data_IF_589459969412
#
_entry.id   IF_589459969412
#
_cell.length_a   1.000
_cell.length_b   1.000
_cell.length_c   1.000
_cell.angle_alpha   90.00
_cell.angle_beta   90.00
_cell.angle_gamma   90.00
#
_symmetry.space_group_name_H-M   'P 1'
#
loop_
_entity.id
_entity.type
_entity.pdbx_description
1 polymer ?
#
# COMPACT_ATOMS: atom_id res chain seq x y z
N UNK A 1 19.71 12.34 86.54
CA UNK A 1 20.35 13.73 85.84
C UNK A 1 19.06 14.99 85.07
N UNK A 2 18.76 15.68 86.13
CA UNK A 2 18.40 17.05 85.30
C UNK A 2 17.20 16.99 84.14
N UNK A 3 16.17 18.04 84.05
CA UNK A 3 15.39 19.39 84.87
C UNK A 3 14.43 19.22 83.16
N UNK A 4 13.30 20.05 84.50
CA UNK A 4 12.55 20.74 83.62
C UNK A 4 11.56 20.92 82.15
N UNK A 5 10.21 20.94 82.04
CA UNK A 5 8.98 21.91 82.40
C UNK A 5 9.26 22.41 81.05
N UNK A 6 7.62 22.43 80.18
CA UNK A 6 6.82 23.75 79.82
C UNK A 6 7.15 23.86 78.95
N UNK A 7 6.45 24.05 77.83
CA UNK A 7 5.30 24.68 77.86
C UNK A 7 3.76 24.95 76.44
N UNK A 8 3.07 24.80 76.31
CA UNK A 8 2.30 25.40 75.55
C UNK A 8 2.22 26.69 75.33
N UNK A 9 2.27 27.38 73.91
CA UNK A 9 1.49 28.75 73.30
C UNK A 9 1.92 28.73 71.89
N UNK A 10 1.27 29.55 71.28
CA UNK A 10 -0.24 29.69 70.74
C UNK A 10 -0.21 30.07 69.38
N UNK A 11 -1.36 30.10 68.65
CA UNK A 11 -1.36 31.19 67.38
C UNK A 11 -2.81 30.28 66.45
N UNK A 12 -4.26 30.31 66.46
CA UNK A 12 -4.80 31.01 66.20
C UNK A 12 -5.11 31.13 64.89
N UNK A 13 -6.03 30.62 63.88
CA UNK A 13 -6.79 31.33 62.68
C UNK A 13 -7.83 30.48 62.28
N UNK A 14 -8.99 31.02 62.34
CA UNK A 14 -10.11 30.55 62.13
C UNK A 14 -10.23 30.08 60.68
N UNK A 15 -11.38 29.65 60.08
CA UNK A 15 -12.43 29.01 58.99
C UNK A 15 -12.29 29.67 58.01
N UNK A 16 -12.52 29.48 56.68
CA UNK A 16 -13.26 29.62 55.77
C UNK A 16 -13.68 28.24 54.97
N UNK A 17 -14.91 27.85 54.88
CA UNK A 17 -15.30 26.60 53.69
C UNK A 17 -15.39 27.66 52.49
N UNK A 18 -14.83 27.28 51.18
CA UNK A 18 -15.01 27.49 50.23
C UNK A 18 -15.61 26.80 49.50
N UNK A 19 -16.73 26.12 48.54
CA UNK A 19 -17.24 25.17 47.86
C UNK A 19 -17.05 25.82 46.89
N UNK A 20 -15.88 24.71 46.17
CA UNK A 20 -15.72 24.71 45.08
C UNK A 20 -15.80 23.82 43.96
N UNK A 21 -17.66 23.64 43.96
CA UNK A 21 -17.99 23.85 42.41
C UNK A 21 -17.79 23.36 41.60
N UNK A 22 -18.33 22.33 40.54
CA UNK A 22 -17.95 21.64 39.67
C UNK A 22 -17.74 22.37 38.56
N UNK A 23 -16.92 22.26 37.77
CA UNK A 23 -16.61 22.44 36.25
C UNK A 23 -17.36 21.72 35.64
N UNK A 24 -18.46 21.82 35.17
CA UNK A 24 -18.98 20.97 34.08
C UNK A 24 -19.19 21.94 32.90
N UNK A 25 -17.98 22.38 32.64
CA UNK A 25 -17.80 23.24 31.02
C UNK A 25 -16.23 22.93 30.44
N UNK A 26 -15.98 21.90 29.66
CA UNK A 26 -15.48 21.54 29.00
C UNK A 26 -15.76 19.98 28.82
N UNK A 27 -16.99 18.76 28.47
CA UNK A 27 -17.02 18.28 28.12
C UNK A 27 -17.96 18.09 26.37
N UNK A 28 -17.70 18.85 25.92
CA UNK A 28 -17.90 18.41 24.18
C UNK A 28 -16.68 19.22 23.31
N UNK A 29 -15.96 18.11 22.59
CA UNK A 29 -16.03 17.50 21.90
C UNK A 29 -15.05 16.35 20.86
N UNK A 30 -15.52 15.06 21.43
CA UNK A 30 -14.86 13.95 20.50
C UNK A 30 -15.80 12.64 20.98
N UNK A 31 -16.99 12.56 20.78
CA UNK A 31 -17.86 10.84 20.96
C UNK A 31 -17.05 10.24 20.29
N UNK A 32 -15.71 9.66 19.89
CA UNK A 32 -15.34 8.58 19.61
C UNK A 32 -16.13 7.56 19.48
N UNK A 33 -16.68 6.73 18.74
CA UNK A 33 -17.26 5.62 19.22
C UNK A 33 -16.21 4.43 20.34
N UNK A 34 -16.88 3.75 21.21
CA UNK A 34 -15.71 2.91 22.07
C UNK A 34 -14.80 2.08 20.79
N UNK A 35 -14.14 1.71 21.19
CA UNK A 35 -12.95 0.98 20.17
C UNK A 35 -13.83 -0.56 19.57
N UNK A 36 -14.50 -1.00 20.33
CA UNK A 36 -15.45 -2.39 20.04
C UNK A 36 -16.35 -1.46 19.28
N UNK A 37 -17.44 -0.75 19.01
CA UNK A 37 -17.74 -0.05 18.09
C UNK A 37 -17.38 0.14 16.70
N UNK A 38 -16.65 1.02 16.46
CA UNK A 38 -15.71 1.04 15.63
C UNK A 38 -14.96 -0.11 14.98
N UNK A 39 -14.35 -0.76 15.42
CA UNK A 39 -13.79 -2.14 15.29
C UNK A 39 -15.32 -2.91 14.60
N UNK A 40 -16.31 -3.16 15.22
CA UNK A 40 -17.70 -3.92 14.43
C UNK A 40 -18.08 -2.95 13.39
N UNK A 41 -18.07 -2.04 13.11
CA UNK A 41 -18.32 -1.05 12.30
C UNK A 41 -17.51 -1.26 10.59
N UNK A 42 -16.34 -1.13 11.31
CA UNK A 42 -15.14 -1.10 10.17
C UNK A 42 -15.34 -3.02 9.65
N UNK A 43 -15.84 -3.96 10.37
CA UNK A 43 -15.52 -5.33 9.45
C UNK A 43 -16.95 -5.31 8.92
N UNK A 44 -17.58 -4.59 8.94
CA UNK A 44 -19.47 -4.77 8.69
C UNK A 44 -19.07 -3.44 7.13
N UNK A 45 -18.26 -2.31 7.19
CA UNK A 45 -17.86 -1.56 6.13
C UNK A 45 -17.09 -2.56 4.75
N UNK A 46 -16.57 -3.00 5.35
CA UNK A 46 -14.94 -3.35 4.42
C UNK A 46 -14.60 -5.07 4.74
N UNK A 47 -14.32 -5.52 3.79
CA UNK A 47 -14.48 -7.17 3.68
C UNK A 47 -12.74 -7.81 3.76
N UNK A 48 -12.83 -8.40 4.68
CA UNK A 48 -11.60 -8.84 5.50
C UNK A 48 -10.77 -7.80 6.03
N UNK A 49 -11.80 -6.51 6.88
CA UNK A 49 -10.74 -5.61 7.33
C UNK A 49 -10.36 -5.91 8.48
N UNK A 50 -9.63 -5.55 8.90
CA UNK A 50 -8.82 -5.29 10.39
C UNK A 50 -7.73 -3.91 10.68
N UNK A 51 -8.36 -3.42 11.71
CA UNK A 51 -7.17 -2.67 12.50
C UNK A 51 -6.09 -3.25 13.26
N UNK A 52 -5.14 -2.84 12.82
CA UNK A 52 -3.81 -3.21 13.47
C UNK A 52 -3.38 -3.35 14.54
N UNK A 53 -4.07 -1.98 15.25
CA UNK A 53 -4.53 -2.20 17.10
C UNK A 53 -5.11 -3.58 17.53
N UNK A 54 -5.99 -4.52 16.46
CA UNK A 54 -6.19 -5.76 16.88
C UNK A 54 -5.66 -6.64 17.40
N UNK A 55 -4.17 -6.52 16.25
CA UNK A 55 -2.62 -7.58 16.23
C UNK A 55 -2.08 -6.85 17.41
N UNK A 56 -1.95 -5.52 18.33
CA UNK A 56 -1.04 -4.89 18.61
C UNK A 56 -1.31 -3.29 19.58
N UNK A 57 -1.90 -3.80 20.78
CA UNK A 57 -2.68 -2.70 21.07
C UNK A 57 -2.06 -1.72 21.75
N UNK A 58 -0.34 -1.27 21.23
CA UNK A 58 0.62 -0.29 21.66
C UNK A 58 -0.24 0.40 20.24
N UNK A 59 -0.71 0.15 18.68
CA UNK A 59 -0.80 1.13 18.52
C UNK A 59 -2.34 1.67 18.76
N UNK A 60 -2.61 3.02 18.24
CA UNK A 60 -4.17 3.22 18.74
C UNK A 60 -5.34 2.81 17.79
N UNK A 61 -6.60 2.32 18.15
CA UNK A 61 -7.64 1.98 17.26
C UNK A 61 -6.96 3.20 15.74
N UNK A 62 -7.89 3.08 14.47
CA UNK A 62 -8.37 4.14 13.52
C UNK A 62 -6.96 4.56 12.90
N UNK A 63 -5.78 3.76 12.64
CA UNK A 63 -4.40 4.33 13.11
C UNK A 63 -3.95 3.64 11.04
N UNK A 64 -4.07 2.42 11.34
CA UNK A 64 -3.46 1.56 9.73
C UNK A 64 -4.39 0.66 9.69
N UNK A 65 -5.40 0.74 9.04
CA UNK A 65 -6.47 -0.30 8.63
C UNK A 65 -6.25 -1.54 7.19
N UNK A 66 -6.02 -2.50 7.15
CA UNK A 66 -5.78 -3.57 6.13
C UNK A 66 -7.11 -3.81 6.10
N UNK A 67 -7.80 -4.24 4.84
CA UNK A 67 -8.59 -4.65 4.31
C UNK A 67 -7.86 -5.58 2.72
N UNK A 68 -9.45 -6.27 1.48
CA UNK A 68 -9.58 -6.87 0.76
C UNK A 68 -10.20 -5.24 -0.19
N UNK A 69 -10.04 -6.27 -1.48
CA UNK A 69 -11.20 -5.03 -2.53
C UNK A 69 -12.16 -4.07 -1.96
N UNK A 70 -11.90 -2.21 -1.50
CA UNK A 70 -12.59 -2.21 -1.06
C UNK A 70 -13.87 -1.39 -1.96
N UNK A 71 -13.51 -1.66 -3.12
CA UNK A 71 -14.44 -0.98 -4.29
C UNK A 71 -15.99 -1.22 -4.28
N UNK A 72 -16.69 -2.09 -3.61
CA UNK A 72 -17.78 -2.24 -3.32
C UNK A 72 -18.37 -1.71 -1.52
N UNK A 73 -17.74 -0.65 -1.46
CA UNK A 73 -17.97 0.07 -0.10
C UNK A 73 -19.49 1.04 -0.28
N UNK A 74 -20.19 0.49 0.87
CA UNK A 74 -21.43 1.61 0.87
C UNK A 74 -21.05 3.48 0.48
N UNK A 75 -21.76 3.94 0.11
CA UNK A 75 -21.84 5.69 0.46
C UNK A 75 -21.47 6.08 1.98
N UNK A 76 -22.75 5.53 2.59
CA UNK A 76 -22.54 5.53 4.16
C UNK A 76 -21.54 5.17 4.26
N UNK A 77 -20.46 4.16 4.57
CA UNK A 77 -19.87 3.82 5.19
C UNK A 77 -17.98 4.56 4.73
N UNK A 78 -18.32 4.80 2.81
CA UNK A 78 -17.23 5.60 2.43
C UNK A 78 -17.49 7.61 3.43
N UNK A 79 -18.38 7.67 4.15
CA UNK A 79 -18.41 8.86 4.85
C UNK A 79 -17.94 8.63 6.19
N UNK A 80 -18.19 7.35 6.67
CA UNK A 80 -17.05 6.99 7.82
C UNK A 80 -15.79 6.60 7.60
N UNK A 81 -15.49 6.36 6.94
CA UNK A 81 -13.89 6.40 6.28
C UNK A 81 -13.42 7.14 6.15
N UNK A 82 -13.91 8.25 5.26
CA UNK A 82 -13.56 9.77 5.35
C UNK A 82 -13.98 10.53 5.89
N UNK A 83 -14.81 10.54 7.06
CA UNK A 83 -15.11 11.68 7.73
C UNK A 83 -14.76 11.65 9.01
N UNK A 84 -15.19 10.08 9.43
CA UNK A 84 -14.84 10.09 11.31
C UNK A 84 -13.93 9.23 11.45
N UNK A 85 -13.36 7.98 10.47
CA UNK A 85 -11.47 7.53 10.46
C UNK A 85 -10.40 8.12 10.24
N UNK A 86 -11.17 9.35 9.01
CA UNK A 86 -9.98 10.33 8.18
C UNK A 86 -9.04 9.59 7.16
N UNK A 87 -9.18 8.12 7.19
CA UNK A 87 -8.93 8.40 5.54
C UNK A 87 -8.32 8.45 5.05
N UNK A 88 -7.17 8.95 4.50
CA UNK A 88 -6.19 9.97 3.52
C UNK A 88 -5.71 9.53 2.58
N UNK A 89 -4.75 8.09 2.89
CA UNK A 89 -4.42 7.70 2.24
C UNK A 89 -4.75 6.46 2.10
N UNK A 90 -4.72 5.53 0.76
CA UNK A 90 -5.31 4.73 0.36
C UNK A 90 -4.11 3.56 -0.35
N UNK A 91 -3.53 2.67 0.38
CA UNK A 91 -2.62 1.90 -0.59
C UNK A 91 -3.00 0.53 -1.13
N UNK A 92 -2.85 0.70 -2.70
CA UNK A 92 -3.09 -0.47 -3.62
C UNK A 92 -2.26 -0.95 -3.88
N UNK A 93 -2.13 -2.47 -3.15
CA UNK A 93 -1.37 -3.17 -3.13
C UNK A 93 -1.35 -4.34 -4.89
N UNK A 94 -2.42 -3.68 -5.24
CA UNK A 94 -2.50 -4.65 -7.11
C UNK A 94 -2.00 -3.85 -8.45
N UNK A 95 -1.86 -5.06 -8.62
CA UNK A 95 -1.36 -5.15 -10.22
C UNK A 95 -2.19 -3.99 -11.13
N UNK A 96 -2.02 -3.49 -11.89
CA UNK A 96 -2.57 -2.23 -12.80
C UNK A 96 -3.77 -3.20 -13.81
N UNK A 97 -3.21 -4.22 -13.97
CA UNK A 97 -4.29 -5.03 -14.61
C UNK A 97 -6.05 -5.49 -13.62
N UNK A 98 -5.37 -5.64 -12.31
CA UNK A 98 -6.47 -6.07 -11.39
C UNK A 98 -7.61 -4.48 -11.26
N UNK A 99 -6.62 -3.69 -11.29
CA UNK A 99 -7.56 -2.17 -10.79
C UNK A 99 -8.70 -1.80 -12.08
N UNK A 100 -8.39 -2.63 -13.14
CA UNK A 100 -9.46 -2.60 -14.14
C UNK A 100 -10.88 -3.03 -13.94
N UNK A 101 -10.61 -4.44 -12.40
CA UNK A 101 -11.60 -5.17 -12.13
C UNK A 101 -12.53 -3.79 -11.24
N UNK A 102 -12.12 -2.78 -11.02
CA UNK A 102 -12.42 -1.90 -9.98
C UNK A 102 -14.47 -1.61 -11.06
N UNK A 103 -15.26 -1.68 -9.47
CA UNK A 103 -16.65 -0.90 -9.94
C UNK A 103 -16.40 0.13 -10.83
N UNK A 104 -17.30 0.39 -11.49
CA UNK A 104 -17.20 1.63 -12.65
C UNK A 104 -17.56 2.79 -11.77
N UNK A 105 -18.76 2.51 -10.71
CA UNK A 105 -19.59 3.44 -9.78
C UNK A 105 -18.76 3.32 -8.46
N UNK A 106 -17.91 3.14 -7.90
CA UNK A 106 -17.02 3.07 -7.03
C UNK A 106 -17.37 3.73 -6.14
N UNK A 107 -18.03 4.44 -4.89
CA UNK A 107 -17.99 5.29 -4.30
C UNK A 107 -16.76 5.72 -3.63
N UNK A 108 -15.87 5.03 -3.11
CA UNK A 108 -14.79 5.08 -2.79
C UNK A 108 -13.65 5.39 -3.60
N UNK A 109 -13.74 4.49 -4.56
CA UNK A 109 -12.46 5.09 -5.68
C UNK A 109 -13.11 6.50 -6.80
N UNK A 110 -14.22 6.63 -6.47
CA UNK A 110 -14.67 8.11 -7.15
C UNK A 110 -14.31 9.25 -6.33
N UNK A 111 -13.89 9.15 -5.59
CA UNK A 111 -13.17 9.86 -3.92
C UNK A 111 -11.88 10.21 -3.71
N UNK A 112 -11.11 8.98 -4.89
CA UNK A 112 -9.41 9.32 -4.72
C UNK A 112 -9.30 9.81 -6.28
N UNK A 113 -7.92 10.47 -6.02
CA UNK A 113 -6.80 10.77 -6.66
C UNK A 113 -5.81 10.08 -6.81
N UNK A 114 -5.27 9.26 -8.15
CA UNK A 114 -4.56 8.06 -7.78
C UNK A 114 -3.10 8.54 -8.23
N UNK A 115 -2.33 8.02 -7.43
CA UNK A 115 -1.07 8.22 -7.73
C UNK A 115 -0.04 6.80 -8.13
N UNK A 116 0.42 6.64 -9.46
CA UNK A 116 0.59 5.02 -10.22
C UNK A 116 2.27 5.16 -10.09
N UNK A 117 2.66 4.05 -9.08
CA UNK A 117 3.91 3.78 -8.89
C UNK A 117 4.83 2.70 -9.93
N UNK A 118 5.40 3.07 -10.33
CA UNK A 118 6.52 2.06 -11.53
C UNK A 118 7.72 2.24 -11.58
N UNK A 119 8.26 1.06 -11.58
CA UNK A 119 9.80 1.11 -11.71
C UNK A 119 9.91 1.67 -13.24
N UNK A 120 11.41 2.19 -13.16
CA UNK A 120 11.41 2.85 -14.17
C UNK A 120 12.67 1.64 -15.22
N UNK A 121 12.11 1.01 -16.19
CA UNK A 121 13.57 0.26 -17.12
C UNK A 121 14.89 0.54 -16.80
N UNK A 122 15.73 1.84 -16.84
CA UNK A 122 16.91 2.36 -16.46
C UNK A 122 17.84 2.62 -15.53
N UNK A 123 16.86 2.48 -14.40
CA UNK A 123 17.04 3.33 -12.86
C UNK A 123 16.85 1.66 -11.97
N UNK A 124 18.07 1.44 -11.58
CA UNK A 124 17.91 0.28 -10.17
C UNK A 124 17.47 1.20 -9.47
N UNK A 125 16.22 0.74 -9.04
CA UNK A 125 15.41 0.92 -7.78
C UNK A 125 14.58 2.14 -7.33
N UNK A 126 14.41 3.14 -8.26
CA UNK A 126 14.09 4.15 -8.25
C UNK A 126 12.23 4.11 -8.77
N UNK A 127 11.22 4.37 -8.12
CA UNK A 127 10.13 4.24 -8.83
C UNK A 127 9.58 5.58 -9.13
N UNK A 128 9.03 5.25 -10.91
CA UNK A 128 8.41 6.30 -11.24
C UNK A 128 6.86 6.82 -11.22
N UNK A 129 6.37 7.42 -10.89
CA UNK A 129 5.34 8.59 -10.25
C UNK A 129 4.87 8.87 -11.37
N UNK A 130 3.76 8.29 -11.82
CA UNK A 130 2.27 9.08 -12.95
C UNK A 130 0.85 9.22 -12.09
N UNK A 131 0.46 10.29 -12.01
CA UNK A 131 -0.68 11.03 -11.68
C UNK A 131 -1.98 10.82 -12.22
N UNK A 132 -2.95 10.03 -11.96
CA UNK A 132 -4.43 10.23 -12.59
C UNK A 132 -4.83 10.49 -11.79
N UNK A 133 -5.60 11.68 -12.79
CA UNK A 133 -6.73 12.72 -12.15
C UNK A 133 -8.15 11.42 -11.87
N UNK A 134 -8.85 11.67 -10.59
CA UNK A 134 -10.29 10.82 -10.23
C UNK A 134 -10.82 10.23 -11.61
N UNK A 135 -11.65 9.31 -11.75
CA UNK A 135 -12.16 8.74 -11.92
C UNK A 135 -13.55 9.40 -12.18
N UNK A 136 -14.00 10.36 -13.42
CA UNK A 136 -15.14 11.01 -13.65
C UNK A 136 -14.99 12.47 -14.17
N UNK A 137 -13.37 13.02 -14.16
CA UNK A 137 -13.01 14.38 -14.47
C UNK A 137 -13.27 14.24 -15.74
N UNK A 138 -12.86 13.35 -16.35
CA UNK A 138 -12.55 13.37 -17.87
C UNK A 138 -13.47 13.17 -18.32
N UNK A 139 -14.73 13.09 -18.03
CA UNK A 139 -16.42 13.41 -18.63
C UNK A 139 -16.66 14.88 -19.16
N UNK A 140 -16.13 15.22 -18.51
CA UNK A 140 -16.68 17.38 -18.49
C UNK A 140 -15.79 18.30 -19.20
N UNK A 141 -14.78 17.27 -20.03
CA UNK A 141 -14.21 18.64 -21.01
C UNK A 141 -14.26 17.78 -22.27
N UNK A 142 -15.42 17.52 -23.05
CA UNK A 142 -15.17 17.96 -24.07
C UNK A 142 -15.62 19.25 -25.16
N UNK A 143 -15.33 20.05 -25.58
CA UNK A 143 -15.96 21.14 -26.24
C UNK A 143 -16.61 21.01 -27.70
N UNK A 144 -17.77 20.63 -26.94
CA UNK A 144 -18.58 21.06 -28.18
C UNK A 144 -17.73 21.77 -29.40
N UNK A 145 -17.94 21.55 -30.82
CA UNK A 145 -17.91 22.49 -32.19
C UNK A 145 -18.64 21.83 -33.21
N UNK A 146 -19.72 22.21 -33.02
CA UNK A 146 -20.92 21.94 -34.40
C UNK A 146 -20.74 21.99 -35.81
N UNK A 147 -20.86 21.57 -36.64
CA UNK A 147 -21.17 22.27 -37.93
C UNK A 147 -20.01 21.99 -39.36
N UNK A 148 -20.50 21.27 -40.03
CA UNK A 148 -19.72 20.93 -41.47
C UNK A 148 -20.56 19.81 -41.96
N UNK A 149 -21.12 19.91 -43.09
CA UNK A 149 -21.85 18.42 -43.86
C UNK A 149 -20.91 17.74 -44.61
N UNK A 150 -21.67 16.36 -44.88
CA UNK A 150 -20.94 15.64 -45.68
C UNK A 150 -21.35 15.36 -47.13
N UNK A 151 -20.24 15.47 -47.94
CA UNK A 151 -20.62 15.26 -49.67
C UNK A 151 -19.15 14.65 -49.97
N UNK A 152 -19.85 13.16 -50.74
CA UNK A 152 -18.40 12.68 -52.00
C UNK A 152 -17.75 11.82 -51.41
N UNK A 153 -17.73 11.12 -51.96
CA UNK A 153 -17.14 9.68 -52.26
C UNK A 153 -16.07 9.37 -53.32
N UNK A 154 -15.08 8.91 -52.92
CA UNK A 154 -14.23 7.83 -53.41
C UNK A 154 -13.22 6.53 -53.15
N UNK A 155 -13.57 5.59 -53.65
CA UNK A 155 -12.39 4.28 -53.23
C UNK A 155 -11.23 4.47 -53.69
N UNK A 156 -10.10 3.37 -54.11
CA UNK A 156 -9.34 3.81 -53.85
C UNK A 156 -7.99 3.72 -54.90
N UNK A 157 -6.44 3.04 -54.54
CA UNK A 157 -6.09 2.54 -55.09
C UNK A 157 -4.50 3.23 -55.89
N UNK A 158 -3.55 3.30 -55.46
CA UNK A 158 -1.96 3.14 -56.47
C UNK A 158 -0.64 3.56 -55.56
N UNK A 159 0.34 2.20 -55.10
CA UNK A 159 1.04 1.42 -56.17
C UNK A 159 2.47 2.48 -56.46
N UNK A 160 3.27 2.49 -55.96
CA UNK A 160 4.48 1.98 -56.42
C UNK A 160 5.49 1.97 -55.71
N UNK A 161 6.01 1.04 -56.27
CA UNK A 161 7.67 0.43 -55.92
C UNK A 161 8.76 1.30 -56.26
N UNK A 162 10.23 0.92 -54.91
CA UNK A 162 11.28 0.66 -55.20
C UNK A 162 11.96 -0.09 -53.75
N UNK A 163 12.39 -0.89 -54.21
CA UNK A 163 13.71 -1.35 -54.10
C UNK A 163 14.68 -1.09 -53.48
N UNK A 164 15.63 -1.45 -52.64
CA UNK A 164 16.75 -2.18 -52.82
C UNK A 164 17.10 -3.05 -51.60
N UNK A 165 18.00 -4.10 -51.83
CA UNK A 165 18.16 -5.21 -51.42
C UNK A 165 19.52 -4.55 -51.49
N UNK A 166 20.37 -5.09 -49.97
CA UNK A 166 21.68 -5.53 -50.41
C UNK A 166 22.09 -6.78 -49.32
N UNK A 167 22.00 -7.66 -49.36
CA UNK A 167 22.55 -9.02 -48.95
C UNK A 167 23.74 -8.92 -47.80
N UNK A 168 24.06 -8.94 -46.18
CA UNK A 168 25.04 -9.64 -45.84
C UNK A 168 25.18 -10.32 -45.01
N UNK A 169 25.82 -11.68 -45.17
CA UNK A 169 25.55 -12.79 -43.68
C UNK A 169 26.29 -12.54 -42.86
N UNK A 170 26.58 -13.20 -41.46
CA UNK A 170 27.19 -14.53 -40.73
C UNK A 170 28.24 -13.17 -39.78
N UNK A 171 27.81 -13.39 -38.77
CA UNK A 171 28.55 -13.84 -37.38
C UNK A 171 27.95 -14.22 -36.35
N UNK A 172 28.14 -15.44 -35.88
CA UNK A 172 27.95 -16.30 -34.34
C UNK A 172 29.13 -15.86 -33.42
N UNK A 173 28.53 -15.34 -32.55
CA UNK A 173 29.78 -15.18 -31.40
C UNK A 173 28.85 -15.20 -29.80
N UNK A 174 29.66 -16.68 -29.16
CA UNK A 174 28.61 -16.70 -27.67
C UNK A 174 29.90 -16.11 -26.93
N UNK A 175 28.70 -15.56 -26.02
CA UNK A 175 29.14 -14.24 -24.54
C UNK A 175 28.87 -14.86 -23.38
N UNK A 176 30.33 -15.53 -23.30
CA UNK A 176 30.52 -16.17 -21.78
C UNK A 176 30.29 -15.08 -20.48
N UNK A 177 29.61 -15.44 -19.23
CA UNK A 177 29.59 -15.13 -18.24
C UNK A 177 30.70 -15.05 -17.49
N UNK A 178 31.54 -13.82 -17.14
CA UNK A 178 32.45 -14.25 -15.90
C UNK A 178 31.73 -13.97 -14.07
N UNK A 179 31.72 -15.07 -13.22
CA UNK A 179 31.40 -15.37 -11.97
C UNK A 179 32.27 -14.13 -11.40
N UNK A 180 31.69 -13.59 -9.95
CA UNK A 180 32.72 -12.47 -9.25
C UNK A 180 33.65 -13.40 -8.28
N UNK A 181 34.27 -12.17 -7.74
CA UNK A 181 35.27 -13.31 -7.04
C UNK A 181 35.21 -12.67 -5.34
N UNK A 182 35.26 -13.53 -4.30
CA UNK A 182 35.39 -13.31 -2.64
C UNK A 182 36.82 -13.11 -2.40
N UNK A 183 36.72 -12.15 -1.22
CA UNK A 183 37.79 -11.74 -0.39
C UNK A 183 37.57 -10.59 0.14
N UNK A 184 37.16 -9.73 1.32
CA UNK A 184 37.75 -10.37 2.71
C UNK A 184 38.30 -8.98 3.13
N UNK A 185 38.46 -8.49 4.20
CA UNK A 185 39.27 -8.03 5.89
C UNK A 185 39.71 -5.70 5.47
N UNK A 186 39.00 -5.74 5.82
CA UNK A 186 39.49 -4.81 7.20
C UNK A 186 39.91 -2.83 6.55
N UNK A 187 39.26 -2.36 7.52
CA UNK A 187 39.40 -0.76 8.32
C UNK A 187 39.46 0.36 7.16
N UNK A 188 38.82 1.93 7.43
CA UNK A 188 38.23 2.97 7.30
C UNK A 188 39.19 3.87 7.07
N UNK A 189 38.88 5.28 5.83
CA UNK A 189 39.19 6.54 6.33
C UNK A 189 38.05 7.24 6.61
N UNK A 190 38.08 8.31 7.52
CA UNK A 190 37.73 9.29 8.24
C UNK A 190 36.76 10.58 7.22
N UNK A 191 35.59 11.16 7.82
CA UNK A 191 35.40 12.70 7.52
C UNK A 191 35.44 13.48 6.71
N UNK A 192 34.89 13.69 5.93
CA UNK A 192 34.39 14.99 5.80
C UNK A 192 34.71 15.75 3.91
N UNK A 193 33.48 15.68 3.10
CA UNK A 193 33.16 16.38 2.83
C UNK A 193 31.29 17.24 2.74
N UNK A 194 31.09 17.84 2.87
CA UNK A 194 29.62 18.04 2.52
C UNK A 194 29.27 18.48 1.20
N UNK A 195 27.88 18.09 1.00
CA UNK A 195 27.70 18.16 -0.25
C UNK A 195 26.15 18.88 0.09
N UNK A 196 25.39 19.43 0.37
CA UNK A 196 23.78 19.66 0.13
C UNK A 196 23.39 19.63 -0.82
N UNK A 197 22.05 18.74 -1.61
CA UNK A 197 21.17 18.88 -2.72
C UNK A 197 20.32 18.92 -2.29
N UNK A 198 19.33 19.77 -1.89
CA UNK A 198 17.91 20.08 -1.51
C UNK A 198 17.19 19.33 -2.35
N UNK A 199 16.44 18.41 -2.41
CA UNK A 199 15.55 17.84 -2.58
C UNK A 199 14.12 18.41 -2.33
N UNK A 200 13.68 19.58 -3.46
CA UNK A 200 12.65 20.17 -2.86
C UNK A 200 11.38 19.54 -2.35
N UNK A 201 11.19 20.19 -1.16
CA UNK A 201 10.35 20.93 -0.06
C UNK A 201 8.66 20.62 -1.17
N UNK A 202 7.70 19.71 -1.32
CA UNK A 202 6.41 20.26 -2.01
C UNK A 202 5.58 21.21 -0.95
N UNK A 203 5.31 22.45 -1.68
CA UNK A 203 4.99 23.11 -0.45
C UNK A 203 3.63 22.78 -0.21
N UNK A 204 3.08 23.00 1.04
CA UNK A 204 1.58 22.79 1.63
C UNK A 204 0.65 23.69 0.59
N UNK A 205 -0.74 22.83 0.21
CA UNK A 205 -1.46 23.72 -0.48
C UNK A 205 -2.07 24.76 0.10
N UNK A 206 -1.04 25.85 -0.23
CA UNK A 206 -2.05 27.33 -0.01
C UNK A 206 -3.46 27.53 -0.20
N UNK A 207 -4.54 27.64 0.86
CA UNK A 207 -5.74 28.21 0.29
C UNK A 207 -5.94 29.30 -0.16
N UNK A 208 -6.44 29.17 -1.93
CA UNK A 208 -6.71 30.31 -2.52
C UNK A 208 -7.58 31.41 -1.70
N UNK A 209 -7.16 32.50 -1.32
CA UNK A 209 -8.26 33.93 -1.34
C UNK A 209 -8.73 34.37 -2.31
N UNK A 210 -10.66 33.68 -2.13
CA UNK A 210 -11.35 34.16 -2.82
C UNK A 210 -11.11 36.13 -3.04
N UNK A 211 -10.88 36.22 -4.37
CA UNK A 211 -11.44 37.72 -4.80
C UNK A 211 -12.67 37.67 -5.54
N UNK A 212 -13.54 38.62 -5.02
CA UNK A 212 -14.66 38.69 -5.14
C UNK A 212 -14.90 39.60 -6.21
N UNK A 213 -15.72 39.74 -7.38
CA UNK A 213 -16.65 40.29 -7.50
C UNK A 213 -17.51 39.52 -8.66
N UNK A 214 -18.65 38.63 -8.82
CA UNK A 214 -19.82 38.66 -9.60
C UNK A 214 -21.22 38.52 -9.04
N UNK A 215 -22.13 39.72 -9.21
CA UNK A 215 -23.17 39.56 -8.68
C UNK A 215 -23.93 38.12 -9.43
N UNK A 216 -23.97 37.29 -8.21
CA UNK A 216 -24.90 36.19 -8.90
C UNK A 216 -26.20 35.58 -8.15
N UNK A 217 -27.34 35.87 -8.33
CA UNK A 217 -28.31 35.38 -7.18
C UNK A 217 -28.68 34.29 -6.10
N UNK A 218 -28.78 34.72 -5.05
CA UNK A 218 -28.29 34.18 -3.90
C UNK A 218 -29.30 33.00 -3.05
N UNK A 219 -29.60 32.26 -4.64
CA UNK A 219 -30.59 31.02 -3.84
C UNK A 219 -29.48 29.72 -4.41
N UNK A 220 -29.10 29.63 -5.49
CA UNK A 220 -28.72 28.31 -6.16
C UNK A 220 -27.11 27.62 -5.89
N UNK A 221 -26.70 28.97 -5.83
CA UNK A 221 -25.20 29.36 -5.82
C UNK A 221 -24.55 28.61 -4.24
N UNK A 222 -25.24 28.41 -3.33
CA UNK A 222 -24.44 28.36 -1.90
C UNK A 222 -25.02 27.13 -1.84
N UNK A 223 -25.85 26.29 -2.57
CA UNK A 223 -26.02 24.94 -2.24
C UNK A 223 -25.18 24.25 -3.42
N UNK A 224 -24.87 24.43 -4.28
CA UNK A 224 -23.51 23.98 -4.94
C UNK A 224 -22.21 24.53 -4.02
N UNK A 225 -22.00 25.20 -3.72
CA UNK A 225 -20.92 25.74 -3.14
C UNK A 225 -20.73 24.71 -2.09
N UNK A 226 -21.91 24.55 -1.03
CA UNK A 226 -21.91 23.35 -0.11
C UNK A 226 -21.93 22.12 -0.45
N UNK A 227 -21.92 22.11 -1.69
CA UNK A 227 -21.83 20.81 -2.04
C UNK A 227 -20.25 20.43 -2.66
N UNK A 228 -20.11 21.45 -3.72
CA UNK A 228 -18.55 21.21 -3.86
C UNK A 228 -17.56 21.54 -2.37
N UNK A 229 -17.98 21.80 -1.50
CA UNK A 229 -17.45 21.94 0.07
C UNK A 229 -17.14 20.81 0.53
N UNK A 230 -17.55 19.76 0.39
CA UNK A 230 -17.48 18.59 1.20
C UNK A 230 -17.14 17.22 0.04
N UNK A 231 -16.25 17.24 -0.56
CA UNK A 231 -15.74 16.30 -1.32
C UNK A 231 -14.55 16.16 -0.79
N UNK A 232 -14.19 15.56 0.83
CA UNK A 232 -12.75 15.38 1.04
C UNK A 232 -12.08 13.83 -0.22
N UNK A 233 -11.07 14.35 -0.75
CA UNK A 233 -10.37 13.43 -1.25
C UNK A 233 -9.50 12.85 -0.85
N UNK A 234 -9.08 11.80 -0.99
CA UNK A 234 -8.46 10.97 -0.66
C UNK A 234 -7.22 10.53 -1.57
N UNK A 235 -5.90 9.97 -1.09
CA UNK A 235 -4.95 10.13 -2.09
C UNK A 235 -5.02 8.42 -2.59
N UNK A 236 -5.01 7.63 -3.65
CA UNK A 236 -4.70 6.27 -3.72
C UNK A 236 -3.36 6.08 -4.43
N UNK A 237 -2.46 5.81 -3.82
CA UNK A 237 -1.24 5.17 -3.82
C UNK A 237 -1.41 3.61 -4.59
N UNK A 238 -0.85 3.18 -6.05
CA UNK A 238 -1.13 2.18 -6.96
C UNK A 238 0.61 1.82 -6.68
N UNK A 239 0.57 0.55 -5.29
CA UNK A 239 2.23 0.07 -5.12
C UNK A 239 2.14 -1.41 -5.66
N UNK A 240 1.69 -1.50 -7.00
CA UNK A 240 1.84 -3.30 -7.03
C UNK A 240 2.82 -3.85 -6.35
N UNK A 241 2.61 -4.49 -5.15
CA UNK A 241 3.59 -5.94 -5.20
C UNK A 241 3.82 -7.34 -5.73
N UNK A 242 2.79 -7.13 -6.39
CA UNK A 242 3.09 -7.97 -7.72
C UNK A 242 3.40 -7.61 -9.22
N UNK A 243 4.63 -7.75 -9.56
CA UNK A 243 4.53 -7.52 -11.19
C UNK A 243 4.87 -8.93 -12.02
N UNK A 244 4.28 -8.96 -13.01
CA UNK A 244 3.94 -10.43 -13.31
C UNK A 244 5.49 -10.97 -13.75
N UNK A 245 5.98 -9.83 -14.46
CA UNK A 245 7.40 -10.00 -14.92
C UNK A 245 8.52 -10.68 -14.17
N UNK A 246 8.87 -9.76 -13.38
CA UNK A 246 9.54 -10.31 -11.95
C UNK A 246 9.19 -11.67 -11.31
N UNK A 247 7.64 -11.92 -11.58
CA UNK A 247 7.24 -13.22 -10.64
C UNK A 247 7.75 -14.05 -11.65
N UNK A 248 7.44 -13.83 -12.80
CA UNK A 248 7.83 -15.50 -13.60
C UNK A 248 10.00 -15.15 -13.79
N UNK A 249 10.46 -14.13 -13.57
CA UNK A 249 11.83 -14.31 -13.65
C UNK A 249 11.71 -14.93 -12.21
N UNK A 250 11.51 -14.35 -10.99
CA UNK A 250 11.71 -15.37 -9.59
C UNK A 250 11.35 -16.89 -9.52
N UNK A 251 10.24 -17.37 -10.63
CA UNK A 251 9.87 -18.56 -10.32
C UNK A 251 11.00 -18.76 -11.14
N UNK A 252 11.11 -18.61 -12.50
CA UNK A 252 12.05 -19.55 -13.01
C UNK A 252 13.30 -19.75 -12.52
N UNK A 253 13.72 -18.78 -11.94
CA UNK A 253 14.98 -19.42 -10.82
C UNK A 253 14.74 -20.41 -9.92
N UNK A 254 13.19 -20.65 -9.48
CA UNK A 254 13.04 -22.18 -8.66
C UNK A 254 12.76 -23.30 -9.23
N UNK A 255 12.77 -23.08 -10.39
CA UNK A 255 12.43 -23.99 -11.37
C UNK A 255 14.01 -24.82 -12.43
N UNK A 256 14.12 -26.55 -12.46
CA UNK A 256 14.98 -26.55 -13.21
C UNK A 256 15.28 -25.88 -15.18
N UNK A 257 16.44 -25.52 -14.98
CA UNK A 257 16.39 -24.97 -15.75
C UNK A 257 16.17 -25.32 -17.60
N UNK A 258 16.01 -26.94 -17.55
CA UNK A 258 15.34 -27.25 -18.25
C UNK A 258 13.80 -27.10 -18.91
N UNK A 259 13.21 -27.67 -18.05
CA UNK A 259 11.96 -27.03 -17.70
C UNK A 259 11.38 -25.89 -17.98
N UNK A 260 12.31 -24.91 -17.38
CA UNK A 260 12.12 -23.21 -17.60
C UNK A 260 12.30 -22.86 -19.04
N UNK A 261 13.27 -23.75 -19.57
CA UNK A 261 13.74 -23.42 -21.35
C UNK A 261 12.59 -23.95 -21.96
N UNK A 262 12.16 -25.07 -21.66
CA UNK A 262 10.92 -25.66 -22.25
C UNK A 262 9.78 -24.89 -22.61
N UNK A 263 9.41 -24.41 -21.09
CA UNK A 263 8.28 -23.90 -20.90
C UNK A 263 8.00 -22.10 -21.77
N UNK A 264 9.09 -21.42 -22.10
CA UNK A 264 9.94 -20.60 -22.50
C UNK A 264 9.20 -20.75 -23.92
N UNK A 265 10.11 -21.61 -24.54
CA UNK A 265 10.08 -22.33 -25.94
C UNK A 265 8.56 -22.80 -26.37
N UNK A 266 7.51 -23.29 -25.74
CA UNK A 266 6.34 -23.64 -25.81
C UNK A 266 5.48 -22.79 -25.82
N UNK A 267 6.13 -21.46 -24.95
CA UNK A 267 4.73 -20.44 -24.74
C UNK A 267 4.87 -19.66 -26.37
N UNK A 268 5.42 -19.74 -26.83
CA UNK A 268 5.09 -19.20 -28.14
C UNK A 268 4.53 -19.75 -28.99
N UNK A 269 4.15 -21.00 -28.96
CA UNK A 269 3.21 -21.50 -29.60
C UNK A 269 2.11 -22.12 -28.69
N UNK A 270 1.98 -22.30 -27.58
CA UNK A 270 0.80 -22.94 -26.50
C UNK A 270 1.11 -22.33 -25.42
N UNK A 271 0.77 -21.40 -24.74
CA UNK A 271 0.17 -20.86 -23.31
C UNK A 271 -0.07 -21.11 -22.58
N UNK A 272 -0.99 -22.80 -22.58
CA UNK A 272 -1.79 -23.51 -21.86
C UNK A 272 -0.78 -24.19 -21.45
N UNK A 273 -0.17 -24.87 -22.79
CA UNK A 273 1.46 -26.18 -22.65
C UNK A 273 2.03 -25.73 -21.54
N UNK A 274 2.32 -24.93 -21.80
CA UNK A 274 3.95 -24.14 -21.25
C UNK A 274 3.76 -23.88 -19.68
N UNK A 275 2.12 -23.32 -19.47
CA UNK A 275 1.79 -23.39 -18.05
C UNK A 275 1.80 -24.58 -17.54
N UNK A 276 0.96 -25.60 -17.98
CA UNK A 276 0.74 -26.98 -17.35
C UNK A 276 2.23 -27.51 -17.06
N UNK A 277 3.63 -27.14 -17.79
CA UNK A 277 4.64 -27.38 -17.38
C UNK A 277 5.05 -26.82 -15.75
N UNK A 278 4.92 -25.78 -15.78
CA UNK A 278 5.03 -24.68 -14.65
C UNK A 278 3.95 -25.47 -13.34
N UNK A 279 2.97 -25.46 -13.62
CA UNK A 279 1.59 -25.56 -12.61
C UNK A 279 2.26 -26.43 -11.34
N UNK A 280 2.67 -28.05 -11.74
CA UNK A 280 3.49 -28.86 -10.77
C UNK A 280 4.79 -28.11 -9.50
N UNK A 281 5.63 -27.15 -10.26
CA UNK A 281 6.09 -26.37 -9.20
C UNK A 281 5.78 -25.27 -8.18
N UNK A 282 4.52 -24.61 -9.11
CA UNK A 282 3.77 -23.31 -8.47
C UNK A 282 2.89 -24.45 -7.32
N UNK A 283 2.50 -25.92 -7.22
CA UNK A 283 1.40 -26.21 -6.35
C UNK A 283 2.41 -26.86 -5.73
N UNK A 284 3.39 -27.59 -5.91
CA UNK A 284 4.49 -27.86 -4.96
C UNK A 284 4.93 -27.08 -4.07
N UNK A 285 5.45 -25.89 -4.57
CA UNK A 285 5.88 -25.05 -3.25
C UNK A 285 5.04 -24.14 -2.88
N UNK A 286 3.66 -23.88 -3.43
CA UNK A 286 2.50 -23.53 -2.53
C UNK A 286 2.67 -21.64 -2.36
N UNK A 287 1.89 -21.70 -0.82
CA UNK A 287 1.91 -20.41 -0.41
C UNK A 287 3.60 -19.70 0.37
N UNK A 288 4.36 -20.64 1.17
CA UNK A 288 5.38 -20.40 1.52
C UNK A 288 6.32 -19.76 0.37
N UNK A 289 6.10 -20.24 -0.96
CA UNK A 289 7.28 -19.78 -1.98
C UNK A 289 6.92 -18.91 -2.92
N UNK A 290 5.39 -18.73 -3.08
CA UNK A 290 4.60 -17.39 -3.04
C UNK A 290 5.35 -16.57 -2.35
N UNK A 291 5.03 -16.16 -1.20
CA UNK A 291 5.33 -15.15 -0.25
C UNK A 291 6.90 -14.78 0.08
N UNK A 292 8.12 -15.99 -0.19
CA UNK A 292 9.18 -15.67 -0.65
C UNK A 292 9.39 -14.62 -1.82
N UNK A 293 8.70 -15.17 -2.78
CA UNK A 293 8.80 -14.72 -4.51
C UNK A 293 8.51 -13.10 -4.15
N UNK A 294 6.89 -13.14 -3.60
CA UNK A 294 6.70 -11.26 -3.28
C UNK A 294 7.49 -10.70 -2.34
N UNK A 295 8.12 -11.03 -1.17
CA UNK A 295 8.98 -10.15 -0.88
C UNK A 295 10.60 -10.01 -1.70
N UNK A 296 11.02 -10.71 -2.44
CA UNK A 296 12.62 -11.11 -3.32
C UNK A 296 12.00 -9.65 -4.40
N UNK A 297 10.84 -10.16 -4.84
CA UNK A 297 10.35 -9.37 -6.07
C UNK A 297 10.33 -7.91 -6.21
N UNK A 298 9.07 -7.48 -4.63
CA UNK A 298 8.46 -6.26 -4.71
C UNK A 298 9.38 -5.42 -3.52
N UNK A 299 11.03 -5.42 -3.40
CA UNK A 299 11.54 -4.53 -2.60
C UNK A 299 11.26 -3.33 -2.32
N UNK A 300 11.54 -2.53 -3.62
CA UNK A 300 11.20 -1.13 -3.56
C UNK A 300 9.71 -0.97 -3.61
N UNK A 301 9.22 -1.03 -3.64
CA UNK A 301 7.71 -0.89 -3.45
C UNK A 301 7.20 -1.23 -2.16
N UNK A 302 7.89 -2.11 -1.29
CA UNK A 302 7.02 -2.50 -0.24
C UNK A 302 8.21 -1.01 0.61
N UNK A 303 9.47 -0.88 0.38
CA UNK A 303 10.07 0.29 0.84
C UNK A 303 8.95 1.48 0.85
N UNK A 304 8.49 1.59 -0.29
CA UNK A 304 7.73 3.20 -0.64
C UNK A 304 6.15 2.66 0.37
N UNK A 305 5.23 1.58 0.23
CA UNK A 305 4.64 1.28 0.74
C UNK A 305 4.79 1.76 3.04
N UNK A 306 5.28 1.34 3.21
CA UNK A 306 6.26 1.79 4.43
C UNK A 306 6.69 3.10 4.72
N UNK A 307 6.94 3.97 3.65
CA UNK A 307 7.36 5.57 3.03
C UNK A 307 5.94 6.39 3.06
N UNK A 308 4.87 6.02 2.47
CA UNK A 308 3.66 6.87 2.57
C UNK A 308 2.77 6.19 3.90
N UNK A 309 2.97 5.09 4.77
CA UNK A 309 2.12 4.71 5.66
C UNK A 309 2.73 5.58 6.91
N UNK A 310 4.53 6.17 6.92
CA UNK A 310 5.09 7.09 7.73
C UNK A 310 4.56 8.29 7.77
N UNK A 311 4.37 8.78 6.49
CA UNK A 311 3.87 9.95 5.97
C UNK A 311 2.03 10.32 6.45
N UNK A 312 1.62 9.21 6.26
CA UNK A 312 0.12 9.12 6.89
C UNK A 312 0.16 9.19 8.38
N UNK A 313 1.18 8.90 8.86
CA UNK A 313 1.27 8.64 9.93
C UNK A 313 1.58 9.92 11.42
N UNK A 314 2.41 10.24 10.37
CA UNK A 314 3.17 11.88 10.73
C UNK A 314 2.08 13.04 10.88
N UNK A 315 1.37 13.06 9.60
CA UNK A 315 0.25 13.61 9.51
C UNK A 315 -0.95 13.66 10.32
N UNK A 316 -1.03 12.40 11.65
CA UNK A 316 -1.95 11.60 11.89
C UNK A 316 -3.51 11.01 10.65
N UNK A 317 -2.98 10.72 9.95
CA UNK A 317 -4.26 10.41 9.06
C UNK A 317 -4.27 8.78 9.18
N UNK A 318 -5.29 8.19 9.40
CA UNK A 318 -5.58 6.76 8.72
C UNK A 318 -4.91 6.69 8.00
N UNK A 319 -4.25 5.55 7.43
CA UNK A 319 -3.94 5.01 6.08
C UNK A 319 -4.51 3.71 6.06
N UNK A 320 -4.98 3.70 4.72
CA UNK A 320 -5.62 2.11 4.76
C UNK A 320 -4.83 1.00 3.76
N UNK A 321 -4.51 -0.33 3.44
CA UNK A 321 -3.89 -0.43 2.69
C UNK A 321 -4.68 -1.88 2.34
N UNK A 322 -5.01 -2.17 0.86
CA UNK A 322 -5.41 -3.45 0.45
C UNK A 322 -4.81 -3.75 -0.77
N UNK A 323 -5.25 -5.00 -0.96
CA UNK A 323 -5.04 -5.55 -2.58
C UNK A 323 -5.99 -6.92 -2.54
N UNK A 324 -6.79 -7.22 -3.50
CA UNK A 324 -7.84 -8.36 -3.92
C UNK A 324 -8.08 -8.88 -2.70
N UNK A 325 -7.83 -9.56 -1.96
CA UNK A 325 -8.68 -10.73 -0.80
C UNK A 325 -8.51 -10.07 0.61
N UNK A 326 -7.28 -9.27 0.20
CA UNK A 326 -6.55 -8.74 1.96
C UNK A 326 -5.88 -9.57 2.31
N UNK A 327 -5.72 -11.05 1.91
CA UNK A 327 -5.09 -11.72 2.56
C UNK A 327 -3.16 -11.82 2.37
N UNK A 328 -2.94 -12.11 1.07
CA UNK A 328 -1.45 -12.55 1.17
C UNK A 328 -0.15 -11.32 0.93
N UNK A 329 -0.53 -10.09 -0.38
CA UNK A 329 0.26 -9.09 0.16
C UNK A 329 -0.18 -7.88 0.56
N UNK A 330 -1.36 -8.01 1.38
CA UNK A 330 -1.91 -7.34 2.49
C UNK A 330 -1.60 -7.94 3.82
N UNK A 331 -0.95 -9.58 4.10
CA UNK A 331 -0.43 -9.73 4.87
C UNK A 331 1.06 -9.66 5.19
N UNK A 332 1.71 -9.79 4.14
CA UNK A 332 3.43 -9.25 3.80
C UNK A 332 3.35 -8.08 4.56
N UNK A 333 2.42 -6.37 4.22
CA UNK A 333 2.70 -5.42 4.49
C UNK A 333 2.31 -5.37 6.04
N UNK A 334 0.95 -6.10 6.76
CA UNK A 334 1.00 -6.21 7.87
C UNK A 334 2.16 -6.41 8.43
N UNK A 335 2.57 -7.95 8.71
CA UNK A 335 4.07 -8.02 9.05
C UNK A 335 4.86 -7.56 8.95
N UNK A 336 5.77 -6.93 8.03
CA UNK A 336 6.84 -5.73 8.22
C UNK A 336 5.75 -4.21 9.48
N UNK A 337 4.40 -4.17 9.11
CA UNK A 337 4.53 -2.86 10.15
C UNK A 337 4.17 -3.07 11.53
N UNK A 338 3.65 -4.56 11.84
CA UNK A 338 3.86 -5.09 13.23
C UNK A 338 4.94 -5.49 13.81
N UNK A 339 5.77 -6.04 12.93
CA UNK A 339 7.65 -6.16 13.59
C UNK A 339 7.92 -4.87 13.67
N UNK A 340 7.90 -3.40 12.50
CA UNK A 340 8.09 -2.12 13.12
C UNK A 340 7.54 -1.32 14.16
N UNK A 341 6.31 -1.87 14.71
CA UNK A 341 5.38 -1.21 15.64
C UNK A 341 6.35 -2.07 17.19
N UNK A 342 6.96 -3.38 17.00
CA UNK A 342 7.44 -3.94 17.90
C UNK A 342 6.15 -5.24 18.23
N UNK A 343 5.23 -5.55 17.88
CA UNK A 343 4.70 -6.57 17.98
C UNK A 343 5.76 -8.12 17.44
N UNK A 344 5.02 -8.95 18.84
CA UNK A 344 5.76 -10.30 18.99
C UNK A 344 5.26 -11.18 17.32
N UNK A 345 5.99 -12.11 16.70
CA UNK A 345 5.95 -12.75 15.89
C UNK A 345 4.63 -13.59 15.82
N UNK A 346 4.12 -13.65 17.04
CA UNK A 346 2.78 -14.82 17.42
C UNK A 346 1.76 -13.63 17.11
N UNK A 347 2.05 -12.27 17.22
CA UNK A 347 1.10 -11.56 17.21
C UNK A 347 0.76 -11.39 15.63
N UNK A 348 1.52 -11.45 14.42
CA UNK A 348 1.74 -11.29 13.62
C UNK A 348 1.09 -12.31 12.55
N UNK A 349 1.56 -13.32 12.97
CA UNK A 349 0.92 -14.59 12.87
C UNK A 349 -0.50 -14.99 13.14
N UNK A 350 -0.83 -14.59 14.46
CA UNK A 350 -2.59 -14.45 14.28
C UNK A 350 -3.31 -13.43 14.00
N UNK A 351 -2.69 -12.35 13.40
CA UNK A 351 -3.29 -11.60 12.50
C UNK A 351 -3.81 -12.16 11.23
N UNK A 352 -2.63 -12.94 10.44
CA UNK A 352 -2.39 -13.31 9.10
C UNK A 352 -3.58 -14.17 9.03
N UNK A 353 -3.64 -15.38 10.00
CA UNK A 353 -4.51 -16.85 10.14
C UNK A 353 -5.69 -16.42 10.00
N UNK A 354 -6.11 -14.44 10.79
CA UNK A 354 -7.63 -14.34 10.52
C UNK A 354 -8.71 -14.08 9.27
N UNK A 355 -7.56 -13.98 8.37
CA UNK A 355 -7.80 -14.29 7.13
C UNK A 355 -8.40 -15.32 6.50
N UNK A 356 -7.88 -16.78 7.07
CA UNK A 356 -8.67 -17.82 6.86
C UNK A 356 -9.87 -17.97 6.80
N UNK A 357 -11.00 -17.07 8.14
CA UNK A 357 -12.47 -16.77 7.43
C UNK A 357 -12.79 -16.06 6.07
N UNK A 358 -11.83 -15.77 5.43
CA UNK A 358 -12.34 -14.97 4.51
C UNK A 358 -11.78 -16.05 3.01
N UNK A 359 -12.63 -16.93 2.26
CA UNK A 359 -12.37 -17.97 1.83
C UNK A 359 -12.66 -17.56 0.03
N UNK A 360 -12.08 -16.79 -0.33
CA UNK A 360 -11.21 -16.48 -1.44
C UNK A 360 -10.42 -16.59 -1.68
N UNK A 361 -10.14 -17.21 -3.03
CA UNK A 361 -8.90 -17.72 -3.60
C UNK A 361 -8.51 -15.92 -4.20
N UNK A 362 -7.59 -15.70 -3.89
CA UNK A 362 -7.05 -14.47 -4.10
C UNK A 362 -5.05 -14.80 -4.31
N UNK A 363 -4.25 -14.93 -5.75
CA UNK A 363 -3.33 -15.27 -5.87
C UNK A 363 -2.42 -14.32 -5.98
N UNK A 364 -2.33 -13.25 -4.74
CA UNK A 364 -1.73 -11.96 -4.81
C UNK A 364 -2.13 -11.33 -6.71
N UNK A 365 -2.86 -11.64 -7.33
CA UNK A 365 -3.24 -10.83 -8.39
C UNK A 365 -2.92 -11.91 -9.76
N UNK A 366 -2.44 -13.11 -9.97
CA UNK A 366 -2.41 -13.68 -10.96
C UNK A 366 -3.65 -14.07 -11.72
N UNK A 367 -5.02 -13.71 -11.93
CA UNK A 367 -6.22 -14.46 -11.76
C UNK A 367 -6.61 -13.70 -13.13
N UNK A 368 -6.40 -14.39 -14.37
CA UNK A 368 -6.81 -14.64 -15.17
C UNK A 368 -8.12 -16.16 -14.85
N UNK A 369 -9.08 -16.22 -15.59
CA UNK A 369 -9.45 -17.58 -15.93
C UNK A 369 -9.10 -18.64 -15.68
N UNK A 370 -7.85 -18.28 -16.55
CA UNK A 370 -6.96 -19.39 -17.67
C UNK A 370 -5.64 -19.66 -16.66
N UNK A 371 -5.18 -18.65 -15.69
CA UNK A 371 -4.37 -18.61 -14.85
C UNK A 371 -4.81 -18.88 -13.15
N UNK A 372 -6.03 -19.21 -12.99
CA UNK A 372 -6.56 -20.10 -12.17
C UNK A 372 -7.04 -21.13 -12.22
N UNK A 373 -7.00 -21.74 -13.94
CA UNK A 373 -7.20 -23.21 -13.82
C UNK A 373 -6.19 -24.45 -14.01
N UNK A 374 -6.44 -25.02 -12.93
CA UNK A 374 -5.21 -26.53 -13.02
C UNK A 374 -4.59 -25.54 -11.47
N UNK A 375 -4.65 -24.90 -10.79
CA UNK A 375 -4.15 -24.59 -9.29
C UNK A 375 -4.85 -25.26 -8.21
N UNK A 376 -3.95 -25.83 -7.14
CA UNK A 376 -5.04 -26.38 -6.14
C UNK A 376 -5.63 -25.41 -5.27
N UNK A 377 -6.49 -25.14 -5.29
CA UNK A 377 -7.13 -24.19 -4.61
C UNK A 377 -7.31 -24.40 -3.36
N UNK A 378 -7.11 -26.13 -2.32
CA UNK A 378 -6.88 -26.20 -1.22
C UNK A 378 -5.62 -25.57 -0.46
N UNK A 379 -4.38 -25.26 -0.91
CA UNK A 379 -3.13 -25.06 -1.22
C UNK A 379 -3.64 -23.63 -0.52
N UNK A 380 -4.15 -22.92 -1.91
CA UNK A 380 -3.55 -21.39 -2.42
C UNK A 380 -4.85 -20.70 -1.31
N UNK A 381 -6.55 -20.94 -1.06
CA UNK A 381 -7.30 -20.34 -0.50
C UNK A 381 -7.20 -19.98 1.02
N UNK A 382 -6.86 -20.88 1.73
CA UNK A 382 -6.47 -20.60 3.52
C UNK A 382 -5.27 -19.98 3.41
N UNK A 383 -5.50 -19.00 4.87
CA UNK A 383 -4.16 -18.28 5.77
C UNK A 383 -3.46 -19.24 6.37
N UNK A 384 -3.13 -20.74 6.68
CA UNK A 384 -2.74 -21.13 7.53
C UNK A 384 -1.72 -20.85 8.27
N UNK A 385 -1.45 -20.45 9.41
CA UNK A 385 0.00 -20.19 10.41
C UNK A 385 1.01 -20.35 10.23
N UNK A 386 1.53 -21.53 9.63
CA UNK A 386 2.15 -22.22 9.26
C UNK A 386 3.01 -21.04 7.92
N UNK A 387 1.81 -20.90 6.98
CA UNK A 387 3.12 -19.69 5.61
C UNK A 387 3.29 -18.82 6.49
N UNK A 388 2.89 -18.01 7.39
CA UNK A 388 3.06 -16.87 7.84
C UNK A 388 4.67 -17.07 8.83
N UNK A 389 4.62 -18.17 9.09
CA UNK A 389 6.26 -18.68 10.39
C UNK A 389 7.06 -18.76 9.55
N UNK A 390 6.94 -19.45 8.03
CA UNK A 390 7.97 -20.12 7.40
C UNK A 390 8.52 -18.67 6.34
N UNK A 391 7.27 -17.75 6.01
CA UNK A 391 7.79 -16.37 5.65
C UNK A 391 8.72 -15.46 6.77
N UNK A 392 8.39 -15.66 7.87
CA UNK A 392 9.65 -14.76 9.18
C UNK A 392 10.91 -15.62 8.99
N UNK A 393 10.38 -17.03 9.66
CA UNK A 393 12.05 -17.91 9.26
C UNK A 393 12.62 -17.63 7.46
N UNK A 394 12.26 -17.48 6.74
CA UNK A 394 12.80 -17.43 5.73
C UNK A 394 13.37 -16.14 5.40
N UNK A 395 13.07 -14.83 6.36
CA UNK A 395 13.50 -13.73 6.46
C UNK A 395 14.56 -13.20 7.23
N UNK A 396 14.46 -14.30 8.31
CA UNK A 396 15.35 -14.79 9.60
C UNK A 396 16.68 -15.22 8.92
N UNK A 397 16.56 -16.11 8.26
CA UNK A 397 17.53 -16.85 7.27
C UNK A 397 18.39 -16.38 6.57
N UNK A 398 17.83 -15.38 5.76
CA UNK A 398 18.06 -14.81 4.69
C UNK A 398 18.42 -13.76 5.14
N UNK A 399 18.00 -12.48 6.21
CA UNK A 399 18.69 -11.49 6.15
C UNK A 399 18.96 -10.99 7.78
N UNK A 400 18.76 -11.73 8.49
CA UNK A 400 19.02 -12.01 9.93
C UNK A 400 17.92 -11.51 10.83
N UNK A 401 17.00 -10.89 10.44
CA UNK A 401 15.95 -9.85 11.02
C UNK A 401 14.83 -9.25 9.91
N UNK A 402 13.63 -9.15 10.09
CA UNK A 402 12.38 -8.34 9.58
C UNK A 402 13.34 -6.97 9.07
N UNK A 403 13.91 -6.32 10.65
CA UNK A 403 14.82 -5.29 10.42
C UNK A 403 15.59 -5.01 9.73
N UNK A 404 16.54 -5.53 9.18
CA UNK A 404 18.07 -6.05 8.57
C UNK A 404 16.84 -5.77 7.10
N UNK A 405 16.04 -6.86 6.55
CA UNK A 405 15.23 -7.19 5.82
C UNK A 405 14.88 -5.41 4.72
N UNK A 406 14.09 -4.76 6.00
CA UNK A 406 14.10 -3.43 5.74
C UNK A 406 14.99 -2.40 5.52
N UNK A 407 16.06 -2.55 6.22
CA UNK A 407 17.36 -1.81 6.47
C UNK A 407 17.65 -2.24 4.50
N UNK A 408 18.00 -3.32 4.14
CA UNK A 408 18.30 -3.56 2.78
C UNK A 408 17.44 -3.42 1.56
N UNK A 409 16.19 -2.90 1.79
CA UNK A 409 15.30 -2.70 0.88
C UNK A 409 15.11 -1.15 0.68
N UNK A 410 15.99 -0.87 1.78
CA UNK A 410 16.90 0.89 1.63
C UNK A 410 15.72 1.43 3.13
N UNK A 411 14.53 0.90 3.47
CA UNK A 411 13.62 1.83 4.98
C UNK A 411 14.82 1.44 5.86
N UNK A 412 15.46 1.91 6.17
CA UNK A 412 16.99 2.19 7.44
C UNK A 412 15.96 2.32 8.52
N UNK A 413 16.93 2.07 9.62
CA UNK A 413 16.87 2.23 11.20
C UNK A 413 16.32 3.90 11.75
N UNK A 414 16.67 4.41 11.29
CA UNK A 414 15.83 5.98 11.34
C UNK A 414 14.49 6.10 10.75
N UNK A 415 14.40 5.45 10.03
CA UNK A 415 12.68 5.64 9.36
C UNK A 415 11.86 4.73 10.15
N UNK A 416 12.52 3.42 10.39
CA UNK A 416 11.73 2.10 11.29
C UNK A 416 11.51 2.55 12.51
N UNK A 417 12.59 3.31 13.13
CA UNK A 417 12.31 3.61 14.59
C UNK A 417 11.07 5.42 14.45
N UNK A 418 11.12 6.00 13.48
CA UNK A 418 9.99 7.15 13.50
C UNK A 418 8.88 6.65 13.18
N UNK A 419 8.71 5.50 12.65
CA UNK A 419 7.60 4.61 12.38
C UNK A 419 6.72 4.06 13.06
N UNK A 420 8.08 3.19 14.33
CA UNK A 420 7.42 3.04 15.23
C UNK A 420 6.97 3.98 16.50
N UNK A 421 7.57 5.16 17.17
CA UNK A 421 7.18 6.10 17.67
C UNK A 421 6.21 7.08 17.23
N UNK A 422 5.83 6.90 15.78
CA UNK A 422 4.86 7.83 15.47
C UNK A 422 3.67 6.80 15.68
N UNK A 423 3.54 5.23 15.03
CA UNK A 423 2.60 4.31 15.25
C UNK A 423 1.84 4.22 16.51
N UNK A 424 3.02 4.26 17.77
CA UNK A 424 2.73 4.00 19.46
C UNK A 424 2.44 4.70 20.01
N UNK A 425 2.52 6.47 19.26
CA UNK A 425 2.07 7.55 19.87
C UNK A 425 0.70 8.05 20.65
N UNK A 426 0.61 9.00 21.31
CA UNK A 426 -1.03 8.72 21.75
C UNK A 426 -1.37 9.93 20.32
N UNK A 427 -2.40 10.28 19.74
CA UNK A 427 -2.73 11.39 18.68
C UNK A 427 -3.85 12.01 19.32
#
# INVERSE_FOLDING_TARGET
>A
MRLLRAAQRHGSGRSRSAAQQRCTCCAATSSSAPPSTMLARLRDALPNARDLHEAFTAIPPGRVIRCANPSSTRPEDVEYLLGELRVRDLIDLRAAEEILEDDSGSALMGRTVMLSYRRGWWRRGQLLVDQQPPAGAAAAASPTSAGGDPSSAADPARMTTTQNGSNNEVASEAAVVPAPPRSSSDDPPTAAAAAALAVGTTAPISSVAADSSVTATAGEGAAVAAAAAKTVLAVRHNISLLDRGRYYISLASRIPTTTTAAAILTNFVNKHAARSMLLPYVNGGGLPMLYEMLLESSRPEMCRVLEVLLAAAESRHCAMFFCRAGKDRTGLVAAMVLSVAGASEEAIVEDYARSDAYHRVALAGLESREELAGLDRATFERAPPEVMRATLEHVRRRYGSISEYLTGIGFGPDRQRRLREVLTSAW
#
